data_IF_162696156715
#
_entry.id   IF_162696156715
#
_cell.length_a   1.000
_cell.length_b   1.000
_cell.length_c   1.000
_cell.angle_alpha   90.00
_cell.angle_beta   90.00
_cell.angle_gamma   90.00
#
_symmetry.space_group_name_H-M   'P 1'
#
loop_
_entity.id
_entity.type
_entity.pdbx_description
1 polymer ?
#
# COMPACT_ATOMS: atom_id res chain seq x y z
N UNK A 1 3.90 18.82 10.93
CA UNK A 1 2.33 18.24 10.26
C UNK A 1 2.46 17.34 9.28
N UNK A 2 1.64 16.08 9.66
CA UNK A 2 1.38 15.18 8.38
C UNK A 2 0.42 15.50 7.69
N UNK A 3 1.39 15.78 6.53
CA UNK A 3 0.16 16.41 5.55
C UNK A 3 -0.64 15.65 4.29
N UNK A 4 -1.77 15.56 4.18
CA UNK A 4 -2.48 14.63 3.48
C UNK A 4 -1.66 14.14 2.24
N UNK A 5 -0.47 15.26 1.46
CA UNK A 5 -0.02 14.88 0.62
C UNK A 5 1.19 14.34 0.51
N UNK A 6 2.04 13.97 1.51
CA UNK A 6 2.50 13.34 2.19
C UNK A 6 2.16 11.87 2.26
N UNK A 7 1.19 11.47 3.00
CA UNK A 7 0.69 10.28 2.95
C UNK A 7 0.38 9.72 1.42
N UNK A 8 -0.34 10.27 1.02
CA UNK A 8 -0.47 10.07 -0.79
C UNK A 8 0.85 9.97 -1.23
N UNK A 9 1.78 10.61 -0.99
CA UNK A 9 3.08 10.45 -1.93
C UNK A 9 3.36 8.94 -1.41
N UNK A 10 3.43 8.46 -0.35
CA UNK A 10 4.28 7.26 0.31
C UNK A 10 2.93 6.58 -0.22
N UNK A 11 1.77 6.30 -0.12
CA UNK A 11 1.23 5.25 -0.85
C UNK A 11 1.61 5.26 -2.30
N UNK A 12 1.36 6.27 -3.24
CA UNK A 12 2.09 6.26 -4.46
C UNK A 12 3.10 5.42 -4.67
N UNK A 13 4.48 5.82 -3.76
CA UNK A 13 5.57 5.08 -3.85
C UNK A 13 5.84 3.90 -3.52
N UNK A 14 5.08 3.18 -2.28
CA UNK A 14 4.96 2.08 -1.93
C UNK A 14 4.05 1.09 -3.58
N UNK A 15 2.85 1.93 -3.38
CA UNK A 15 2.29 0.74 -4.69
C UNK A 15 2.94 0.71 -5.77
N UNK A 16 3.74 1.80 -6.15
CA UNK A 16 4.79 1.95 -7.39
C UNK A 16 5.87 0.81 -7.19
N UNK A 17 6.37 0.76 -6.17
CA UNK A 17 7.22 -0.01 -5.79
C UNK A 17 6.64 -1.95 -5.72
N UNK A 18 5.53 -1.45 -5.36
CA UNK A 18 5.10 -2.92 -4.73
C UNK A 18 4.92 -3.62 -6.97
N UNK A 19 4.16 -2.70 -7.65
CA UNK A 19 4.35 -3.04 -9.00
C UNK A 19 5.21 -3.34 -9.89
N UNK A 20 6.27 -2.46 -9.24
CA UNK A 20 7.94 -2.68 -10.18
C UNK A 20 8.90 -3.93 -9.45
N UNK A 21 8.86 -4.06 -8.84
CA UNK A 21 9.59 -4.70 -7.53
C UNK A 21 9.12 -6.26 -6.99
N UNK A 22 7.75 -6.34 -6.54
CA UNK A 22 6.77 -7.15 -6.94
C UNK A 22 5.40 -7.25 -7.08
N UNK A 23 5.51 -7.53 -8.09
CA UNK A 23 4.27 -7.77 -9.17
C UNK A 23 3.56 -8.62 -8.71
N UNK A 24 3.57 -9.63 -8.11
CA UNK A 24 2.69 -10.79 -7.38
C UNK A 24 1.72 -10.27 -6.51
N UNK A 25 1.84 -9.27 -5.63
CA UNK A 25 1.73 -8.70 -4.50
C UNK A 25 0.74 -7.42 -5.42
N UNK A 26 1.45 -6.82 -6.49
CA UNK A 26 0.23 -6.28 -7.20
C UNK A 26 -1.19 -6.41 -7.93
N UNK A 27 -0.72 -7.85 -8.05
CA UNK A 27 -2.08 -8.79 -8.59
C UNK A 27 -3.20 -9.06 -7.31
N UNK A 28 -2.70 -9.31 -6.13
CA UNK A 28 -3.46 -9.15 -4.89
C UNK A 28 -3.98 -7.54 -4.79
N UNK A 29 -3.51 -6.67 -5.05
CA UNK A 29 -4.31 -5.61 -5.29
C UNK A 29 -5.59 -5.06 -6.63
N UNK A 30 -5.19 -6.27 -7.50
CA UNK A 30 -6.35 -5.87 -8.60
C UNK A 30 -7.15 -6.54 -8.15
N UNK A 31 -7.56 -7.78 -7.38
CA UNK A 31 -8.44 -8.69 -6.85
C UNK A 31 -9.53 -7.83 -6.10
N UNK A 32 -8.41 -6.77 -5.02
CA UNK A 32 -9.58 -5.95 -4.13
C UNK A 32 -9.36 -4.35 -4.68
N UNK A 33 -9.88 -3.67 -5.49
CA UNK A 33 -9.64 -2.91 -6.01
C UNK A 33 -10.48 -1.72 -5.19
N UNK A 34 -9.40 -1.49 -3.77
CA UNK A 34 -9.65 -0.49 -2.96
C UNK A 34 -9.73 0.71 -3.54
N UNK A 35 -10.77 1.07 -4.04
CA UNK A 35 -10.86 2.81 -4.88
C UNK A 35 -10.25 3.93 -4.39
N UNK A 36 -8.83 3.50 -4.59
CA UNK A 36 -8.51 5.33 -4.31
C UNK A 36 -9.62 6.02 -5.10
N UNK A 37 -9.71 6.60 -3.97
CA UNK A 37 -11.30 7.79 -4.87
C UNK A 37 -10.21 8.83 -5.65
N UNK A 38 -10.58 8.91 -6.49
CA UNK A 38 -10.28 10.26 -8.01
C UNK A 38 -11.12 10.95 -6.47
N UNK A 39 -10.12 12.17 -7.54
CA UNK A 39 -10.64 14.16 -6.26
C UNK A 39 -12.19 14.46 -6.28
N UNK A 40 -13.24 13.41 -6.66
CA UNK A 40 -14.61 13.31 -6.79
C UNK A 40 -15.18 12.91 -5.35
N UNK A 41 -14.29 12.45 -3.86
CA UNK A 41 -14.63 12.21 -2.77
C UNK A 41 -13.83 12.84 -1.82
N UNK A 42 -14.37 13.99 -1.70
CA UNK A 42 -14.01 15.33 -0.48
C UNK A 42 -13.98 14.48 1.28
N UNK A 43 -14.68 13.78 1.14
CA UNK A 43 -14.58 12.74 2.78
C UNK A 43 -14.03 11.79 2.82
N UNK A 44 -12.90 11.84 2.19
CA UNK A 44 -11.81 10.79 2.21
C UNK A 44 -10.94 11.68 3.76
N UNK A 45 -11.52 11.25 4.89
CA UNK A 45 -11.12 10.89 5.87
C UNK A 45 -9.06 11.02 5.92
N UNK A 46 -8.20 11.78 6.28
CA UNK A 46 -7.04 11.49 6.55
C UNK A 46 -6.71 10.08 6.95
N UNK A 47 -7.53 9.21 7.81
CA UNK A 47 -7.63 8.07 8.58
C UNK A 47 -7.44 7.22 7.54
N UNK A 48 -8.26 7.27 6.70
CA UNK A 48 -8.86 6.14 5.89
C UNK A 48 -7.31 5.99 5.17
N UNK A 49 -7.33 6.83 4.38
CA UNK A 49 -5.36 7.14 3.73
C UNK A 49 -4.42 6.41 4.47
N UNK A 50 -4.36 6.83 6.10
CA UNK A 50 -3.82 6.18 6.99
C UNK A 50 -3.57 4.77 6.83
N UNK A 51 -4.74 4.56 7.07
CA UNK A 51 -5.13 2.75 7.31
C UNK A 51 -4.86 2.09 5.61
N UNK A 52 -4.87 2.78 4.60
CA UNK A 52 -4.49 2.14 3.27
C UNK A 52 -3.29 1.92 3.17
N UNK A 53 -2.58 3.03 3.61
CA UNK A 53 -0.52 2.87 3.68
C UNK A 53 -0.20 2.51 4.45
N UNK A 54 -0.90 1.75 6.15
CA UNK A 54 -0.36 0.89 6.89
C UNK A 54 -1.04 -0.53 6.64
N UNK A 55 -1.62 -0.75 5.37
CA UNK A 55 -2.53 -1.62 4.88
C UNK A 55 -1.27 -2.44 3.95
N UNK A 56 -1.13 -1.20 2.71
CA UNK A 56 0.12 -1.60 2.03
C UNK A 56 1.67 -2.24 2.54
N UNK A 57 1.94 -1.17 3.61
CA UNK A 57 3.31 -1.42 4.43
C UNK A 57 3.32 -3.09 5.34
N UNK A 58 1.88 -3.53 6.04
CA UNK A 58 1.96 -4.64 6.64
C UNK A 58 1.64 -5.70 5.08
N UNK A 59 1.65 -5.50 4.37
CA UNK A 59 1.34 -6.33 3.11
C UNK A 59 2.72 -6.63 2.72
N UNK A 60 3.97 -5.61 2.27
CA UNK A 60 4.93 -5.69 1.97
C UNK A 60 5.83 -6.68 3.11
N UNK A 61 5.74 -5.92 4.43
CA UNK A 61 6.24 -6.52 5.41
C UNK A 61 6.36 -8.05 5.84
N UNK A 62 4.98 -8.29 5.61
CA UNK A 62 4.66 -10.02 5.34
C UNK A 62 5.22 -10.63 4.48
N UNK A 63 5.52 -10.25 3.51
CA UNK A 63 5.95 -10.89 2.07
C UNK A 63 7.72 -10.92 2.44
N UNK A 64 8.15 -10.15 2.69
CA UNK A 64 9.36 -9.93 3.23
C UNK A 64 9.87 -11.00 4.55
N UNK A 65 8.64 -11.09 5.51
CA UNK A 65 9.10 -12.13 6.54
C UNK A 65 8.95 -13.10 5.84
N UNK A 66 7.85 -13.54 5.19
CA UNK A 66 7.27 -14.74 4.81
C UNK A 66 8.42 -15.35 3.69
N UNK A 67 9.25 -14.01 3.21
CA UNK A 67 10.55 -14.52 2.08
C UNK A 67 11.62 -14.99 3.21
N UNK A 68 11.86 -14.74 4.02
CA UNK A 68 13.27 -14.43 5.26
C UNK A 68 13.10 -15.90 6.09
N UNK A 69 12.00 -16.00 6.24
CA UNK A 69 11.58 -17.37 6.87
C UNK A 69 11.97 -18.40 6.21
N UNK A 70 11.61 -18.65 4.56
CA UNK A 70 11.69 -19.95 3.83
C UNK A 70 13.38 -19.67 3.66
N UNK A 71 14.23 -18.65 3.73
CA UNK A 71 15.56 -18.67 3.71
C UNK A 71 16.28 -19.78 5.12
N UNK A 72 15.54 -19.80 5.73
CA UNK A 72 16.17 -20.27 7.40
C UNK A 72 15.35 -21.53 7.21
N UNK A 73 15.04 -22.34 6.32
CA UNK A 73 14.71 -23.96 6.91
C UNK A 73 15.59 -24.84 5.45
#
# INVERSE_FOLDING_TARGET
>A
MINLQNILTEIFQLTKTIETDYPELYHFLEENPMTIPSESHPSIDKKILQDYLDSLRQLLKHHLDTRKNIEEQ
#
